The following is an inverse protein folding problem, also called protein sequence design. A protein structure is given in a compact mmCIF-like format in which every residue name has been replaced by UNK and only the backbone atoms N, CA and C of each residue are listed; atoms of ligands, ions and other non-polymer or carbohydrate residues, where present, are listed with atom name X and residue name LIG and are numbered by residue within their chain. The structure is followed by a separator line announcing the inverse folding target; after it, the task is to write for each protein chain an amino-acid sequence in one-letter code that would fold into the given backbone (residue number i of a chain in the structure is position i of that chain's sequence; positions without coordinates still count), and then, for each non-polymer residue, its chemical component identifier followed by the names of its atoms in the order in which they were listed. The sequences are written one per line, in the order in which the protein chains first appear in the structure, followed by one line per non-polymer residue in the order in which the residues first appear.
data_IF_128844338412
#
_entry.id   IF_128844338412
#
_cell.length_a   1.000
_cell.length_b   1.000
_cell.length_c   1.000
_cell.angle_alpha   90.00
_cell.angle_beta   90.00
_cell.angle_gamma   90.00
#
_symmetry.space_group_name_H-M   'P 1'
#
loop_
_entity.id
_entity.type
_entity.pdbx_description
1 polymer ?
#
# COMPACT_ATOMS: atom_id res chain seq x y z
N UNK A 1 -16.92 10.02 29.17
CA UNK A 1 -16.13 10.24 29.01
C UNK A 1 -16.49 10.02 27.38
N UNK A 2 -16.46 10.71 26.82
CA UNK A 2 -16.45 10.17 25.76
C UNK A 2 -15.34 10.72 25.09
N UNK A 3 -14.96 11.45 25.89
CA UNK A 3 -13.57 11.74 24.60
C UNK A 3 -12.94 11.09 24.55
N UNK A 4 -13.23 9.61 24.96
CA UNK A 4 -12.04 8.79 24.83
C UNK A 4 -11.99 8.17 24.09
N UNK A 5 -12.84 7.89 23.41
CA UNK A 5 -13.25 7.10 21.94
C UNK A 5 -12.82 7.82 20.88
N UNK A 6 -12.98 9.04 21.03
CA UNK A 6 -12.86 10.51 20.11
C UNK A 6 -11.66 10.38 20.05
N UNK A 7 -11.07 10.39 21.45
CA UNK A 7 -9.27 10.49 21.54
C UNK A 7 -9.06 9.30 20.64
N UNK A 8 -9.25 8.31 20.68
CA UNK A 8 -8.18 6.86 20.28
C UNK A 8 -8.73 7.00 18.92
N UNK A 9 -9.20 7.41 18.04
CA UNK A 9 -9.56 7.78 16.71
C UNK A 9 -8.92 8.47 16.56
N UNK A 10 -9.23 9.78 16.86
CA UNK A 10 -7.65 11.01 16.23
C UNK A 10 -6.43 10.65 16.81
N UNK A 11 -5.76 9.51 17.46
CA UNK A 11 -5.00 9.13 18.05
C UNK A 11 -4.10 8.28 16.95
N UNK A 12 -5.47 7.34 15.99
CA UNK A 12 -5.18 6.17 15.35
C UNK A 12 -4.60 6.66 14.03
N UNK A 13 -3.13 6.11 13.91
CA UNK A 13 -2.32 6.44 12.37
C UNK A 13 -3.31 5.76 11.51
N UNK A 14 -3.39 6.51 10.14
CA UNK A 14 -3.79 6.16 8.86
C UNK A 14 -2.80 5.11 9.03
N UNK A 15 -2.46 4.30 7.66
CA UNK A 15 -1.90 3.17 7.16
C UNK A 15 -1.63 3.62 6.22
N UNK A 16 -0.03 3.73 6.04
CA UNK A 16 0.63 3.53 4.90
C UNK A 16 0.64 2.18 4.10
N UNK A 17 0.62 2.17 3.03
CA UNK A 17 1.04 0.85 2.23
C UNK A 17 2.33 0.52 1.16
N UNK A 18 2.63 -0.50 1.35
CA UNK A 18 3.84 -0.08 0.60
C UNK A 18 3.38 -1.55 -0.76
N UNK A 19 3.37 -1.77 -2.09
CA UNK A 19 3.37 -3.02 -2.50
C UNK A 19 4.36 -3.11 -3.34
N UNK A 20 5.13 -4.53 -3.67
CA UNK A 20 6.27 -4.42 -4.49
C UNK A 20 5.75 -5.45 -5.42
N UNK A 21 5.76 -5.03 -6.67
CA UNK A 21 5.49 -5.97 -7.41
C UNK A 21 6.37 -6.53 -8.37
N UNK A 22 5.76 -7.80 -8.74
CA UNK A 22 6.37 -8.87 -9.86
C UNK A 22 5.25 -9.08 -11.34
N UNK A 23 6.01 -10.10 -11.78
CA UNK A 23 5.31 -10.15 -13.10
C UNK A 23 4.34 -11.62 -11.68
N UNK A 24 4.13 -12.16 -11.31
CA UNK A 24 3.51 -13.35 -10.69
C UNK A 24 2.72 -13.06 -9.18
N UNK A 25 3.74 -11.80 -8.60
CA UNK A 25 3.28 -11.72 -6.84
C UNK A 25 2.84 -10.49 -6.74
N UNK A 26 2.26 -9.87 -5.72
CA UNK A 26 2.50 -8.54 -5.08
C UNK A 26 2.60 -9.02 -3.83
N UNK A 27 3.66 -8.25 -2.93
CA UNK A 27 3.98 -8.53 -1.70
C UNK A 27 3.48 -7.26 -0.89
N UNK A 28 2.56 -7.01 -0.19
CA UNK A 28 2.15 -5.97 0.41
C UNK A 28 2.33 -5.94 1.68
N UNK A 29 3.37 -4.80 2.30
CA UNK A 29 3.40 -4.00 3.54
C UNK A 29 2.88 -2.95 4.30
N UNK A 30 2.15 -3.25 5.21
CA UNK A 30 1.14 -1.98 6.34
C UNK A 30 2.29 -1.63 7.36
N UNK A 31 2.40 -0.64 7.67
CA UNK A 31 2.52 0.58 8.42
C UNK A 31 1.40 1.24 8.80
N UNK A 32 1.55 1.50 10.07
CA UNK A 32 2.46 1.25 10.99
C UNK A 32 2.44 -0.37 11.53
N UNK A 33 0.77 -0.99 11.20
CA UNK A 33 1.11 -2.53 11.98
C UNK A 33 1.56 -3.24 11.47
N UNK A 34 2.09 -3.04 10.65
CA UNK A 34 3.38 -4.08 10.52
C UNK A 34 3.15 -5.30 9.88
N UNK A 35 1.96 -5.12 9.06
CA UNK A 35 1.24 -6.81 8.44
C UNK A 35 1.67 -7.19 7.37
N UNK A 36 1.62 -7.96 6.99
CA UNK A 36 1.80 -8.27 5.33
C UNK A 36 1.24 -9.28 4.99
N UNK A 37 1.22 -9.35 3.44
CA UNK A 37 0.79 -9.89 2.70
C UNK A 37 0.96 -10.56 1.22
N UNK A 38 0.70 -11.86 0.66
CA UNK A 38 1.23 -11.67 -0.44
C UNK A 38 0.22 -12.64 -1.24
N UNK A 39 -0.07 -11.91 -2.56
CA UNK A 39 -1.05 -12.60 -3.21
C UNK A 39 -0.90 -12.51 -4.78
N UNK A 40 -0.91 -13.47 -5.94
CA UNK A 40 -0.79 -13.50 -6.93
C UNK A 40 -0.79 -12.38 -7.86
N UNK A 41 -0.60 -11.91 -8.77
CA UNK A 41 -0.70 -10.92 -9.62
C UNK A 41 -1.50 -10.96 -10.61
N UNK A 42 -2.97 -11.40 -10.49
CA UNK A 42 -3.89 -11.57 -10.97
C UNK A 42 -5.36 -11.18 -10.76
N UNK A 43 -6.23 -11.15 -11.21
CA UNK A 43 -7.73 -10.36 -10.84
C UNK A 43 -7.82 -10.47 -9.46
N UNK A 44 -7.71 -12.22 -9.67
CA UNK A 44 -8.27 -12.64 -8.17
C UNK A 44 -7.57 -12.22 -6.85
N UNK A 45 -6.58 -12.51 -7.18
CA UNK A 45 -4.95 -12.13 -6.21
C UNK A 45 -5.61 -10.21 -5.85
N UNK A 46 -5.51 -9.62 -7.07
CA UNK A 46 -5.95 -8.21 -6.54
C UNK A 46 -7.08 -7.56 -5.61
N UNK A 47 -8.40 -8.44 -6.72
CA UNK A 47 -9.30 -8.52 -5.38
C UNK A 47 -9.46 -8.87 -3.99
N UNK A 48 -8.67 -10.05 -3.95
CA UNK A 48 -8.22 -10.59 -2.04
C UNK A 48 -7.07 -9.25 -1.89
N UNK A 49 -6.40 -8.67 -1.88
CA UNK A 49 -5.69 -7.55 -1.59
C UNK A 49 -6.81 -6.23 -1.12
N UNK A 50 -7.61 -5.85 -2.16
CA UNK A 50 -8.57 -4.69 -1.91
C UNK A 50 -9.12 -5.67 -0.70
N UNK A 51 -10.31 -6.66 -0.70
CA UNK A 51 -10.82 -7.43 0.41
C UNK A 51 -9.83 -7.19 1.74
N UNK A 52 -8.64 -7.31 2.04
CA UNK A 52 -7.90 -7.26 3.25
C UNK A 52 -7.47 -6.14 3.75
N UNK A 53 -7.31 -5.04 2.80
CA UNK A 53 -6.91 -3.36 2.96
C UNK A 53 -8.18 -2.94 3.18
N UNK A 54 -9.15 -3.03 3.41
CA UNK A 54 -10.49 -2.89 4.02
C UNK A 54 -10.49 -2.82 5.64
N UNK A 55 -9.37 -3.41 6.06
CA UNK A 55 -9.51 -3.72 7.35
C UNK A 55 -8.74 -2.29 7.71
N UNK A 56 -7.95 -1.54 7.15
CA UNK A 56 -7.36 -0.36 7.58
C UNK A 56 -7.89 1.01 7.03
N UNK A 57 -7.30 2.22 7.58
CA UNK A 57 -7.68 3.23 7.45
C UNK A 57 -6.81 4.48 6.53
N UNK A 58 -6.59 3.93 5.12
CA UNK A 58 -5.45 4.17 4.26
C UNK A 58 -5.38 5.56 3.96
N UNK A 59 -3.76 5.88 4.42
CA UNK A 59 -3.65 6.90 3.71
C UNK A 59 -2.73 6.87 2.32
N UNK A 60 -2.27 6.38 2.15
CA UNK A 60 -1.79 6.32 0.65
C UNK A 60 -1.30 4.74 0.53
N UNK A 61 -1.26 4.14 -0.97
CA UNK A 61 -0.61 3.27 -1.49
C UNK A 61 0.46 3.08 -2.18
N UNK A 62 1.48 2.71 -2.34
CA UNK A 62 2.35 3.17 -3.23
C UNK A 62 3.32 1.87 -3.66
N UNK A 63 2.98 2.17 -4.89
CA UNK A 63 3.12 0.81 -6.02
C UNK A 63 4.91 1.07 -6.49
N UNK A 64 5.24 -0.26 -6.25
CA UNK A 64 6.97 0.08 -6.82
C UNK A 64 6.57 -0.20 -8.50
N UNK A 65 7.31 0.86 -9.05
CA UNK A 65 7.00 0.69 -10.63
C UNK A 65 8.01 -0.16 -11.13
N UNK A 66 8.08 -1.75 -11.50
CA UNK A 66 8.61 -2.73 -12.16
C UNK A 66 8.64 -2.96 -13.59
N UNK A 67 8.98 -2.26 -14.51
CA UNK A 67 8.64 -2.79 -15.70
C UNK A 67 6.69 -2.64 -16.09
N UNK A 68 5.91 -3.17 -16.41
CA UNK A 68 4.82 -2.96 -16.26
C UNK A 68 4.15 -3.81 -15.81
N UNK A 69 4.32 -4.53 -14.71
CA UNK A 69 3.38 -5.42 -13.84
C UNK A 69 2.67 -4.97 -13.02
N UNK A 70 3.21 -3.31 -12.69
CA UNK A 70 2.16 -3.03 -11.63
C UNK A 70 0.80 -1.96 -12.37
N UNK A 71 0.40 -2.16 -13.35
CA UNK A 71 -0.47 -1.45 -13.78
C UNK A 71 -2.06 -2.04 -13.50
N UNK A 72 -1.81 -2.98 -13.50
CA UNK A 72 -3.20 -4.04 -13.22
C UNK A 72 -3.57 -3.53 -11.87
N UNK A 73 -2.76 -3.67 -11.11
CA UNK A 73 -2.52 -3.18 -9.32
C UNK A 73 -3.43 -1.87 -9.56
N UNK A 74 -2.66 -0.91 -9.86
CA UNK A 74 -2.72 0.56 -9.69
C UNK A 74 -3.83 0.61 -10.18
N UNK A 75 -4.40 0.21 -11.23
CA UNK A 75 -5.73 1.12 -12.28
C UNK A 75 -6.97 0.06 -11.03
N UNK A 76 -7.14 -0.91 -10.89
CA UNK A 76 -8.14 -1.36 -9.59
C UNK A 76 -8.05 -0.78 -8.38
N UNK A 77 -6.94 -0.49 -8.17
CA UNK A 77 -6.95 0.60 -6.67
C UNK A 77 -7.71 1.87 -6.99
N UNK A 78 -7.20 2.48 -8.35
CA UNK A 78 -7.59 3.78 -8.19
C UNK A 78 -8.70 3.47 -8.62
N UNK A 79 -9.96 2.65 -9.40
CA UNK A 79 -10.86 2.17 -9.73
C UNK A 79 -11.78 1.98 -8.44
N UNK A 80 -11.07 1.67 -7.26
CA UNK A 80 -11.97 1.74 -6.11
C UNK A 80 -11.59 3.14 -5.16
N UNK A 81 -10.88 3.85 -5.53
CA UNK A 81 -11.04 5.08 -4.86
C UNK A 81 -10.30 4.77 -4.00
N UNK A 82 -9.06 4.57 -4.25
CA UNK A 82 -7.97 3.62 -3.08
C UNK A 82 -6.77 5.21 -3.33
N UNK A 83 -6.49 5.91 -2.90
CA UNK A 83 -5.12 6.50 -2.76
C UNK A 83 -4.16 5.87 -3.21
N UNK A 84 -3.15 6.01 -4.24
CA UNK A 84 -2.46 5.01 -5.41
C UNK A 84 -1.52 5.60 -5.49
N UNK A 85 -0.15 6.06 -5.55
CA UNK A 85 1.34 6.53 -6.00
C UNK A 85 2.19 5.69 -6.38
N UNK A 86 2.49 5.75 -7.64
CA UNK A 86 3.20 4.85 -8.48
C UNK A 86 4.89 5.63 -8.32
N UNK A 87 5.86 5.09 -7.89
CA UNK A 87 7.29 5.40 -7.46
C UNK A 87 8.20 4.74 -8.09
N UNK A 88 9.12 5.49 -8.48
CA UNK A 88 10.05 4.75 -9.19
C UNK A 88 11.42 3.63 -8.09
N UNK A 89 11.75 2.69 -8.03
CA UNK A 89 12.48 1.89 -7.12
C UNK A 89 13.77 2.94 -6.94
N UNK A 90 14.08 2.83 -8.32
CA UNK A 90 15.13 3.54 -7.57
C UNK A 90 15.57 5.01 -7.55
N UNK A 91 14.80 5.81 -7.53
CA UNK A 91 14.59 6.90 -7.12
C UNK A 91 14.79 7.03 -5.44
N UNK A 92 13.31 5.89 -5.25
CA UNK A 92 13.13 5.68 -3.70
C UNK A 92 14.40 5.61 -2.73
N UNK A 93 15.22 4.63 -3.89
CA UNK A 93 16.67 4.15 -2.69
C UNK A 93 17.51 5.66 -2.96
N UNK A 94 17.78 6.17 -3.83
CA UNK A 94 19.11 7.40 -4.08
C UNK A 94 17.65 8.73 -3.00
N UNK A 95 16.97 8.63 -2.89
CA UNK A 95 16.53 9.84 -1.69
C UNK A 95 16.74 9.32 -0.58
N UNK A 96 16.88 7.75 -0.22
CA UNK A 96 17.27 7.17 1.04
C UNK A 96 18.70 7.84 1.44
N UNK A 97 18.99 7.29 0.20
CA UNK A 97 20.91 7.21 0.18
C UNK A 97 20.90 8.96 0.64
N UNK A 98 20.70 9.73 -0.22
CA UNK A 98 20.34 10.95 -0.15
C UNK A 98 20.48 11.60 1.26
N UNK A 99 19.35 11.23 2.11
CA UNK A 99 19.12 11.53 3.55
C UNK A 99 19.93 10.54 4.77
N UNK A 100 20.54 9.81 3.86
CA UNK A 100 21.82 9.23 4.92
C UNK A 100 21.11 8.46 5.70
N UNK A 101 20.13 7.78 5.18
CA UNK A 101 19.27 6.71 6.05
C UNK A 101 20.04 5.44 5.46
#
# INVERSE_FOLDING_TARGET
MQGKEVSEQETKAKSNVGIDVSKDWLDIHVLPADERLRVPNTCQGVRQLKRWLRRFDLALVVVEATGKWHRPVQRSLAASAIPVAVVDPFRVRMFSKAQGI
#
